data_IF_395103190015
#
_entry.id   IF_395103190015
#
_cell.length_a   1.000
_cell.length_b   1.000
_cell.length_c   1.000
_cell.angle_alpha   90.00
_cell.angle_beta   90.00
_cell.angle_gamma   90.00
#
_symmetry.space_group_name_H-M   'P 1'
#
loop_
_entity.id
_entity.type
_entity.pdbx_description
1 polymer ?
#
# COMPACT_ATOMS: atom_id res chain seq x y z
N UNK A 1 43.70 -18.45 16.24
CA UNK A 1 43.43 -16.95 16.73
C UNK A 1 43.42 -15.90 15.57
N UNK A 2 42.82 -15.94 14.33
CA UNK A 2 42.43 -15.10 13.56
C UNK A 2 41.70 -13.44 13.42
N UNK A 3 42.61 -12.61 14.02
CA UNK A 3 42.29 -11.52 14.32
C UNK A 3 42.10 -10.44 12.95
N UNK A 4 41.57 -10.87 11.91
CA UNK A 4 41.32 -10.25 10.42
C UNK A 4 40.88 -8.83 11.16
N UNK A 5 41.42 -7.56 11.47
CA UNK A 5 41.18 -6.42 11.65
C UNK A 5 42.26 -5.68 10.87
N UNK A 6 42.02 -5.49 9.83
CA UNK A 6 42.64 -4.15 8.81
C UNK A 6 41.65 -3.13 8.27
N UNK A 7 40.45 -3.64 8.13
CA UNK A 7 39.56 -3.25 7.25
C UNK A 7 39.01 -1.56 7.16
N UNK A 8 38.71 -1.53 8.71
CA UNK A 8 37.97 -0.34 9.62
C UNK A 8 38.72 0.80 9.26
N UNK A 9 40.17 0.98 9.76
CA UNK A 9 41.18 1.92 9.78
C UNK A 9 41.46 2.08 8.08
N UNK A 10 41.38 1.36 7.45
CA UNK A 10 41.78 2.06 5.93
C UNK A 10 40.95 2.61 5.24
N UNK A 11 39.74 2.23 5.24
CA UNK A 11 38.37 3.21 5.09
C UNK A 11 38.14 4.12 5.70
N UNK A 12 38.34 4.79 6.91
CA UNK A 12 38.39 5.71 7.61
C UNK A 12 39.48 6.85 6.65
N UNK A 13 40.70 6.55 6.60
CA UNK A 13 41.97 6.57 6.25
C UNK A 13 41.65 7.48 4.93
N UNK A 14 41.07 6.93 3.71
CA UNK A 14 40.86 6.83 2.37
C UNK A 14 39.51 8.26 2.20
N UNK A 15 38.73 7.58 3.20
CA UNK A 15 37.43 9.06 3.12
C UNK A 15 38.21 10.37 3.89
N UNK A 16 39.24 10.44 4.86
CA UNK A 16 40.02 11.65 5.19
C UNK A 16 40.67 12.37 3.80
N UNK A 17 41.02 11.38 3.58
CA UNK A 17 42.52 11.49 2.13
C UNK A 17 41.47 12.05 1.04
N UNK A 18 40.57 11.57 0.56
CA UNK A 18 39.24 11.86 -0.50
C UNK A 18 38.55 13.10 -0.10
N UNK A 19 38.39 13.63 1.45
CA UNK A 19 37.63 15.25 1.57
C UNK A 19 38.70 15.79 1.37
N UNK A 20 40.36 15.68 1.82
CA UNK A 20 41.38 16.28 1.91
C UNK A 20 41.02 17.03 0.30
N UNK A 21 41.71 15.84 -0.45
CA UNK A 21 42.05 16.26 -2.09
C UNK A 21 40.45 16.83 -2.76
N UNK A 22 39.44 16.48 -2.11
CA UNK A 22 38.51 17.57 -2.58
C UNK A 22 38.54 18.88 -1.94
N UNK A 23 39.17 19.39 -0.85
CA UNK A 23 39.43 20.43 -0.10
C UNK A 23 40.35 21.02 -1.12
N UNK A 24 41.42 20.23 -1.16
CA UNK A 24 42.60 20.66 -2.11
C UNK A 24 42.30 21.18 -3.76
N UNK A 25 41.67 20.68 -4.10
CA UNK A 25 41.27 21.10 -5.11
C UNK A 25 42.01 22.64 -5.89
N UNK A 26 42.91 23.16 -5.99
CA UNK A 26 43.28 24.06 -6.65
C UNK A 26 42.52 24.81 -7.66
N UNK A 27 41.76 25.55 -7.33
CA UNK A 27 40.64 26.35 -8.37
C UNK A 27 41.25 26.91 -9.27
N UNK A 28 41.14 26.24 -10.65
CA UNK A 28 41.73 27.12 -11.79
C UNK A 28 41.11 28.48 -11.91
N UNK A 29 42.33 29.42 -11.51
CA UNK A 29 41.99 30.50 -11.80
C UNK A 29 42.23 31.86 -12.94
N UNK A 30 42.47 30.63 -14.40
CA UNK A 30 42.26 30.70 -15.70
C UNK A 30 41.12 31.69 -15.73
N UNK A 31 41.16 32.63 -16.84
CA UNK A 31 39.91 33.19 -17.18
C UNK A 31 39.01 32.68 -18.00
N UNK A 32 37.39 32.81 -17.32
CA UNK A 32 36.56 31.68 -18.00
C UNK A 32 36.42 31.93 -18.96
N UNK A 33 36.27 31.53 -20.63
CA UNK A 33 36.19 31.46 -21.75
C UNK A 33 34.67 32.66 -22.25
N UNK A 34 34.13 32.20 -21.30
CA UNK A 34 32.99 32.89 -21.28
C UNK A 34 32.03 33.98 -19.99
N UNK A 35 32.07 35.06 -20.36
CA UNK A 35 31.60 36.07 -19.16
C UNK A 35 30.06 36.14 -18.89
N UNK A 36 29.87 35.80 -17.29
CA UNK A 36 28.31 35.31 -17.72
C UNK A 36 27.52 37.06 -17.45
N UNK A 37 26.43 36.62 -18.62
CA UNK A 37 26.26 37.84 -18.26
C UNK A 37 24.89 38.37 -17.47
N UNK A 38 24.85 39.27 -17.48
CA UNK A 38 23.30 39.86 -16.70
C UNK A 38 21.95 39.06 -16.87
N UNK A 39 21.95 39.29 -17.97
CA UNK A 39 20.48 38.43 -18.22
C UNK A 39 20.42 37.04 -18.68
N UNK A 40 22.06 36.29 -18.50
CA UNK A 40 22.07 35.04 -18.01
C UNK A 40 21.61 34.63 -16.53
N UNK A 41 21.89 35.80 -16.04
CA UNK A 41 21.60 35.63 -14.40
C UNK A 41 20.12 35.68 -14.48
N UNK A 42 19.55 37.02 -15.03
CA UNK A 42 18.06 36.85 -14.87
C UNK A 42 17.45 35.73 -15.11
N UNK A 43 17.67 35.49 -16.44
CA UNK A 43 16.98 34.52 -16.86
C UNK A 43 17.58 33.11 -15.94
N UNK A 44 18.60 32.35 -15.34
CA UNK A 44 18.47 31.32 -14.48
C UNK A 44 17.60 31.88 -13.01
N UNK A 45 17.43 33.11 -12.76
CA UNK A 45 16.64 32.93 -11.27
C UNK A 45 15.10 33.10 -11.87
N UNK A 46 14.75 34.19 -12.60
CA UNK A 46 13.04 33.43 -13.65
C UNK A 46 12.90 31.94 -13.68
N UNK A 47 13.97 31.33 -14.26
CA UNK A 47 13.92 29.59 -14.37
C UNK A 47 13.62 28.93 -13.19
N UNK A 48 14.44 29.40 -12.04
CA UNK A 48 14.07 28.65 -10.61
C UNK A 48 12.72 29.04 -9.71
N UNK A 49 11.91 30.53 -9.86
CA UNK A 49 11.55 30.86 -9.39
C UNK A 49 10.33 30.64 -10.05
N UNK A 50 10.30 29.94 -11.69
CA UNK A 50 9.05 29.23 -12.02
C UNK A 50 8.68 27.77 -11.35
N UNK A 51 10.31 27.11 -11.15
CA UNK A 51 9.90 26.01 -10.23
C UNK A 51 9.66 25.86 -8.92
N UNK A 52 10.29 26.75 -8.53
CA UNK A 52 9.50 27.16 -7.15
C UNK A 52 8.40 27.16 -6.88
N UNK A 53 7.84 28.47 -7.98
CA UNK A 53 6.45 28.38 -7.74
C UNK A 53 5.10 27.08 -8.38
N UNK A 54 6.18 26.14 -9.30
CA UNK A 54 5.01 25.27 -9.44
C UNK A 54 5.25 24.06 -8.50
N UNK A 55 6.58 24.16 -7.58
CA UNK A 55 6.40 23.38 -6.66
C UNK A 55 5.41 23.53 -5.64
N UNK A 56 5.31 24.78 -5.08
CA UNK A 56 4.72 25.22 -4.37
C UNK A 56 3.04 25.41 -4.95
N UNK A 57 2.69 25.54 -5.49
CA UNK A 57 1.26 25.21 -6.27
C UNK A 57 0.98 23.60 -6.11
N UNK A 58 2.04 22.62 -6.62
CA UNK A 58 1.81 21.06 -6.12
C UNK A 58 1.70 20.75 -4.85
N UNK A 59 2.51 21.60 -3.92
CA UNK A 59 1.98 20.86 -2.45
C UNK A 59 1.10 21.61 -2.05
N UNK A 60 0.56 22.97 -2.22
CA UNK A 60 -0.96 23.27 -1.72
C UNK A 60 -2.02 22.46 -2.39
N UNK A 61 -2.13 21.72 -3.89
CA UNK A 61 -3.06 21.14 -4.47
C UNK A 61 -3.00 19.46 -3.74
N UNK A 62 -1.63 19.37 -2.72
CA UNK A 62 -2.05 17.68 -2.11
C UNK A 62 -2.51 18.22 -0.94
N UNK A 63 -2.09 18.91 0.03
CA UNK A 63 -2.70 19.60 1.20
C UNK A 63 -3.86 19.95 0.72
N UNK A 64 -4.77 20.23 -0.21
CA UNK A 64 -6.31 20.91 -0.52
C UNK A 64 -6.89 19.27 -0.41
N UNK A 65 -6.38 18.66 -1.11
CA UNK A 65 -6.90 17.18 -1.30
C UNK A 65 -6.58 16.00 -0.13
N UNK A 66 -5.67 16.05 0.82
CA UNK A 66 -5.20 15.67 1.68
C UNK A 66 -6.83 16.14 2.78
N UNK A 67 -6.83 17.25 2.70
CA UNK A 67 -7.72 18.15 3.98
C UNK A 67 -9.37 18.03 3.29
N UNK A 68 -10.01 17.91 1.85
CA UNK A 68 -11.18 17.06 1.58
C UNK A 68 -10.93 15.84 1.82
N UNK A 69 -10.58 14.56 1.48
CA UNK A 69 -9.99 13.36 2.06
C UNK A 69 -10.95 12.83 3.73
N UNK A 70 -9.81 14.48 4.33
CA UNK A 70 -9.95 14.29 5.97
C UNK A 70 -11.34 14.74 6.03
N UNK A 71 -12.60 15.75 5.59
CA UNK A 71 -13.42 15.91 5.68
C UNK A 71 -14.69 14.79 5.53
N UNK A 72 -14.19 13.57 3.89
CA UNK A 72 -15.15 12.80 3.38
C UNK A 72 -15.07 11.57 4.66
N UNK A 73 -13.88 11.38 5.60
CA UNK A 73 -13.59 10.36 6.18
C UNK A 73 -14.37 10.48 7.57
N UNK A 74 -14.45 12.07 8.22
CA UNK A 74 -14.83 12.28 9.49
C UNK A 74 -16.65 11.92 9.28
N UNK A 75 -17.12 12.49 8.16
CA UNK A 75 -18.59 12.04 7.81
C UNK A 75 -18.93 10.36 7.64
N UNK A 76 -18.01 9.86 7.33
CA UNK A 76 -17.52 7.85 7.12
C UNK A 76 -17.96 7.72 8.59
N UNK A 77 -16.70 8.35 9.56
CA UNK A 77 -16.20 7.90 11.05
C UNK A 77 -17.73 8.45 11.72
N UNK A 78 -18.47 9.55 11.90
CA UNK A 78 -19.70 9.88 12.19
C UNK A 78 -20.61 8.79 12.09
N UNK A 79 -20.95 8.59 10.72
CA UNK A 79 -21.74 7.40 10.23
C UNK A 79 -22.02 6.26 11.03
N UNK A 80 -20.39 5.48 11.08
CA UNK A 80 -20.05 4.45 12.22
C UNK A 80 -20.12 4.78 13.49
N UNK A 81 -20.29 6.02 13.86
CA UNK A 81 -20.64 5.86 15.73
C UNK A 81 -22.17 5.79 15.31
N UNK A 82 -23.08 6.54 14.65
CA UNK A 82 -24.29 6.27 15.16
C UNK A 82 -25.02 5.29 14.22
N UNK A 83 -24.25 3.75 13.27
CA UNK A 83 -24.41 2.52 12.71
C UNK A 83 -23.93 1.88 12.57
N UNK A 84 -23.42 1.28 14.31
CA UNK A 84 -21.94 1.06 14.29
C UNK A 84 -21.88 -0.90 14.16
N UNK A 85 -23.08 -1.13 14.00
CA UNK A 85 -23.48 -2.42 13.20
C UNK A 85 -24.25 -2.51 11.77
N UNK A 86 -24.28 -1.59 11.13
CA UNK A 86 -24.71 -2.06 9.62
C UNK A 86 -23.30 -2.23 9.06
N UNK A 87 -23.23 -3.40 8.31
CA UNK A 87 -22.04 -3.60 7.61
C UNK A 87 -22.06 -2.64 6.20
N UNK A 88 -23.21 -2.23 5.71
CA UNK A 88 -23.45 -1.23 4.63
C UNK A 88 -22.64 -0.10 4.65
N UNK A 89 -22.69 0.27 6.08
CA UNK A 89 -21.66 2.39 6.43
C UNK A 89 -20.36 2.31 5.93
N UNK A 90 -19.86 0.72 6.73
CA UNK A 90 -18.43 0.20 6.20
C UNK A 90 -17.77 -0.25 5.11
N UNK A 91 -18.67 -0.84 4.13
CA UNK A 91 -18.49 -1.53 2.95
C UNK A 91 -18.73 0.03 2.02
N UNK A 92 -19.05 0.96 2.47
CA UNK A 92 -19.34 2.47 1.44
C UNK A 92 -18.07 2.95 1.62
N UNK A 93 -18.03 3.01 2.85
CA UNK A 93 -16.38 3.98 2.92
C UNK A 93 -15.10 3.57 2.85
N UNK A 94 -15.42 1.96 2.73
CA UNK A 94 -13.92 1.21 1.98
C UNK A 94 -14.19 1.28 0.75
N UNK A 95 -15.23 1.50 0.48
CA UNK A 95 -15.30 1.76 -1.17
C UNK A 95 -14.89 3.19 -1.63
N UNK A 96 -14.64 4.48 -0.75
CA UNK A 96 -14.22 5.09 -0.74
C UNK A 96 -12.83 5.31 -0.61
N UNK A 97 -12.64 4.75 0.43
CA UNK A 97 -11.28 4.30 0.53
C UNK A 97 -9.99 3.87 -0.69
N UNK A 98 -10.94 2.73 -1.49
CA UNK A 98 -10.39 2.37 -2.62
C UNK A 98 -10.58 3.23 -4.00
N UNK A 99 -11.27 4.25 -4.01
CA UNK A 99 -11.15 5.85 -5.19
C UNK A 99 -9.76 6.44 -4.53
N UNK A 100 -9.50 6.29 -3.03
CA UNK A 100 -8.43 7.42 -2.90
C UNK A 100 -7.30 6.32 -3.21
N UNK A 101 -7.20 5.09 -3.59
CA UNK A 101 -5.74 3.99 -3.57
C UNK A 101 -5.45 4.21 -2.49
N UNK A 102 -6.11 3.90 -1.29
CA UNK A 102 -5.40 3.36 -0.06
C UNK A 102 -6.31 2.37 0.53
N UNK A 103 -5.17 1.35 -0.27
CA UNK A 103 -5.90 -0.15 -0.08
C UNK A 103 -5.94 -0.62 1.83
N UNK A 104 -4.46 0.20 2.11
CA UNK A 104 -4.37 -0.44 3.29
C UNK A 104 -5.09 0.15 4.41
N UNK A 105 -5.71 1.31 4.47
CA UNK A 105 -7.03 1.84 5.01
C UNK A 105 -8.38 1.36 4.82
N UNK A 106 -8.59 1.05 3.50
CA UNK A 106 -9.90 0.13 2.85
C UNK A 106 -9.60 -1.17 3.78
N UNK A 107 -8.48 -2.04 3.92
CA UNK A 107 -8.45 -3.22 4.78
C UNK A 107 -8.80 -3.07 6.19
N UNK A 108 -8.28 -1.88 6.75
CA UNK A 108 -8.51 -1.82 8.35
C UNK A 108 -9.63 -1.62 8.19
N UNK A 109 -10.95 -0.79 7.59
CA UNK A 109 -12.13 -0.56 7.43
C UNK A 109 -12.75 -1.66 8.00
N UNK A 110 -12.36 -2.78 6.46
CA UNK A 110 -13.37 -3.84 6.45
C UNK A 110 -12.75 -5.34 8.02
N UNK A 111 -11.62 -4.91 8.46
CA UNK A 111 -11.29 -6.25 9.63
C UNK A 111 -12.23 -5.25 10.76
N UNK A 112 -12.16 -4.13 11.05
CA UNK A 112 -12.87 -3.52 11.84
C UNK A 112 -14.30 -3.76 11.90
N UNK A 113 -15.73 -3.62 10.50
CA UNK A 113 -16.61 -4.47 10.14
C UNK A 113 -16.74 -5.83 10.58
N UNK A 114 -15.84 -6.63 10.10
CA UNK A 114 -15.57 -8.69 10.51
C UNK A 114 -15.47 -8.26 12.19
N UNK A 115 -15.00 -7.48 13.05
CA UNK A 115 -14.91 -7.22 14.24
C UNK A 115 -16.41 -7.46 14.95
N UNK A 116 -17.00 -6.40 14.24
CA UNK A 116 -18.44 -6.43 15.15
C UNK A 116 -19.37 -7.19 14.72
N UNK A 117 -19.19 -7.93 13.08
CA UNK A 117 -20.25 -8.61 12.47
C UNK A 117 -19.44 -9.70 11.61
N UNK A 118 -18.53 -10.83 11.90
CA UNK A 118 -18.28 -12.18 11.32
C UNK A 118 -19.10 -12.40 10.99
N UNK A 119 -20.48 -12.94 11.18
CA UNK A 119 -21.26 -13.91 10.75
C UNK A 119 -21.76 -13.44 9.45
N UNK A 120 -21.83 -12.31 8.57
CA UNK A 120 -22.49 -11.47 7.74
C UNK A 120 -21.50 -11.60 6.34
N UNK A 121 -22.29 -13.08 6.13
CA UNK A 121 -21.24 -13.57 4.81
C UNK A 121 -21.07 -12.58 3.57
N UNK A 122 -22.43 -11.34 3.52
CA UNK A 122 -21.87 -10.61 2.55
C UNK A 122 -20.90 -9.45 2.76
N UNK A 123 -20.49 -9.57 3.90
CA UNK A 123 -19.36 -8.54 3.97
C UNK A 123 -18.29 -9.40 4.02
N UNK A 124 -17.75 -10.49 3.86
CA UNK A 124 -16.66 -11.24 3.39
C UNK A 124 -16.35 -11.60 1.86
N UNK A 125 -17.94 -11.66 1.47
CA UNK A 125 -17.96 -11.32 0.01
C UNK A 125 -17.44 -9.99 -0.94
N UNK A 126 -17.78 -9.09 -0.10
CA UNK A 126 -17.74 -7.85 -0.56
C UNK A 126 -16.00 -7.14 -0.48
N UNK A 127 -15.12 -8.01 0.70
CA UNK A 127 -14.00 -7.56 0.98
C UNK A 127 -12.77 -8.31 -0.11
N UNK A 128 -13.51 -9.98 -0.27
CA UNK A 128 -12.63 -10.35 -0.95
C UNK A 128 -13.18 -9.89 -2.53
N UNK A 129 -14.16 -9.57 -2.81
CA UNK A 129 -14.06 -8.67 -3.88
C UNK A 129 -13.39 -7.54 -4.66
N UNK A 130 -13.30 -6.80 -3.27
CA UNK A 130 -12.05 -5.80 -2.89
C UNK A 130 -10.67 -5.84 -3.43
N UNK A 131 -10.16 -7.15 -2.78
CA UNK A 131 -9.19 -7.94 -3.22
C UNK A 131 -8.69 -8.27 -4.43
N UNK A 132 -9.66 -8.77 -5.03
CA UNK A 132 -9.92 -9.43 -6.02
C UNK A 132 -9.54 -8.44 -7.60
N UNK A 133 -10.54 -7.03 -7.27
CA UNK A 133 -10.55 -5.93 -8.27
C UNK A 133 -8.92 -5.32 -8.55
N UNK A 134 -8.26 -5.25 -7.13
CA UNK A 134 -6.85 -4.75 -7.16
C UNK A 134 -5.57 -5.34 -7.42
N UNK A 135 -6.03 -6.95 -7.48
CA UNK A 135 -5.01 -7.98 -7.73
C UNK A 135 -4.02 -8.63 -6.86
N UNK A 136 -4.66 -8.08 -5.49
CA UNK A 136 -4.06 -8.60 -4.62
C UNK A 136 -4.39 -10.05 -4.04
N UNK A 137 -3.68 -11.00 -4.72
CA UNK A 137 -4.31 -12.20 -4.80
C UNK A 137 -3.84 -13.16 -3.55
N UNK A 138 -2.85 -12.99 -2.69
CA UNK A 138 -2.53 -13.46 -1.66
C UNK A 138 -3.04 -13.05 -0.70
N UNK A 139 -3.41 -11.51 -0.34
CA UNK A 139 -4.56 -11.50 0.65
C UNK A 139 -5.85 -12.26 0.47
N UNK A 140 -6.22 -11.76 -0.68
CA UNK A 140 -7.55 -12.97 -0.93
C UNK A 140 -7.86 -14.25 -0.64
N UNK A 141 -6.30 -14.82 -0.98
CA UNK A 141 -6.23 -16.50 -0.45
C UNK A 141 -6.59 -16.73 1.10
N UNK A 142 -5.31 -15.99 1.91
CA UNK A 142 -5.90 -15.66 3.19
C UNK A 142 -7.40 -15.43 3.53
N UNK A 143 -7.54 -14.50 3.18
CA UNK A 143 -8.90 -13.88 3.58
C UNK A 143 -10.33 -15.19 3.03
N UNK A 144 -10.12 -15.76 2.26
CA UNK A 144 -11.09 -17.15 1.51
C UNK A 144 -10.79 -18.11 2.76
N UNK A 145 -9.09 -18.08 3.06
CA UNK A 145 -9.22 -19.41 4.14
C UNK A 145 -9.86 -19.37 5.33
N UNK A 146 -9.18 -18.02 5.79
CA UNK A 146 -9.86 -17.28 7.06
C UNK A 146 -11.55 -17.47 6.97
N UNK A 147 -12.41 -16.90 6.17
CA UNK A 147 -13.60 -17.27 6.27
C UNK A 147 -14.42 -18.64 6.05
N UNK A 148 -13.54 -19.50 5.18
CA UNK A 148 -13.97 -20.95 5.31
C UNK A 148 -13.78 -21.79 7.05
N UNK A 149 -12.71 -21.05 7.75
CA UNK A 149 -12.41 -21.67 8.84
C UNK A 149 -13.51 -21.18 9.59
N UNK A 150 -13.94 -20.09 9.69
CA UNK A 150 -15.24 -19.29 10.52
C UNK A 150 -16.82 -19.86 10.05
N UNK A 151 -16.58 -19.68 8.91
CA UNK A 151 -18.16 -20.27 8.06
C UNK A 151 -17.88 -21.34 7.27
N UNK A 152 -17.43 -23.01 7.75
CA UNK A 152 -17.54 -24.40 7.26
C UNK A 152 -18.68 -24.45 6.53
N UNK A 153 -19.73 -24.32 6.42
CA UNK A 153 -21.03 -24.80 6.16
C UNK A 153 -21.47 -24.08 4.73
N UNK A 154 -20.87 -22.66 4.41
CA UNK A 154 -20.94 -21.66 3.34
C UNK A 154 -20.99 -22.17 2.38
N UNK A 155 -21.13 -23.26 1.49
CA UNK A 155 -20.90 -23.54 0.15
C UNK A 155 -20.41 -23.00 -0.66
N UNK A 156 -21.17 -21.80 -0.67
CA UNK A 156 -21.29 -20.92 -1.48
C UNK A 156 -19.82 -19.66 -1.57
N UNK A 157 -19.44 -19.70 -0.22
CA UNK A 157 -17.58 -19.53 -0.02
C UNK A 157 -16.40 -20.85 -0.50
N UNK A 158 -17.29 -21.83 -0.91
CA UNK A 158 -16.13 -22.89 -0.76
C UNK A 158 -15.92 -22.88 -2.68
N UNK A 159 -17.62 -22.74 -3.13
CA UNK A 159 -17.63 -22.41 -4.63
C UNK A 159 -16.91 -21.17 -5.14
N UNK A 160 -16.81 -20.39 -4.37
CA UNK A 160 -16.43 -19.20 -4.76
C UNK A 160 -14.85 -19.04 -4.75
N UNK A 161 -13.75 -19.85 -4.05
CA UNK A 161 -12.44 -20.13 -3.67
C UNK A 161 -12.12 -21.19 -5.01
N UNK A 162 -12.57 -22.15 -4.79
CA UNK A 162 -12.45 -23.14 -6.10
C UNK A 162 -12.31 -22.20 -7.37
N UNK A 163 -13.33 -21.30 -7.74
CA UNK A 163 -13.33 -20.79 -9.12
C UNK A 163 -12.41 -19.87 -9.10
N UNK A 164 -11.97 -19.43 -8.08
CA UNK A 164 -10.62 -18.23 -8.33
C UNK A 164 -9.23 -19.00 -8.53
N UNK A 165 -9.17 -19.76 -7.64
CA UNK A 165 -7.90 -20.82 -8.20
C UNK A 165 -8.25 -21.67 -9.02
N UNK A 166 -8.84 -22.14 -9.97
CA UNK A 166 -9.11 -22.33 -11.22
C UNK A 166 -9.04 -21.57 -12.22
N UNK A 167 -9.57 -20.07 -12.22
CA UNK A 167 -8.81 -19.07 -12.91
C UNK A 167 -7.74 -18.86 -12.60
N UNK A 168 -6.80 -18.80 -11.72
CA UNK A 168 -5.47 -19.34 -11.88
C UNK A 168 -4.50 -19.81 -12.10
N UNK A 169 -5.38 -21.10 -12.72
CA UNK A 169 -4.86 -22.37 -13.10
C UNK A 169 -3.90 -23.26 -12.29
N UNK A 170 -4.10 -23.13 -10.80
CA UNK A 170 -3.41 -23.47 -9.57
C UNK A 170 -4.20 -25.11 -9.31
N UNK A 171 -3.97 -25.94 -10.67
CA UNK A 171 -4.86 -27.45 -9.93
C UNK A 171 -4.55 -28.12 -8.87
N UNK A 172 -3.67 -27.97 -8.36
CA UNK A 172 -3.00 -28.65 -6.73
C UNK A 172 -3.92 -27.84 -6.03
N UNK A 173 -4.28 -26.74 -5.93
CA UNK A 173 -4.74 -26.19 -4.81
C UNK A 173 -6.42 -25.90 -4.84
N UNK A 174 -6.64 -25.95 -6.05
CA UNK A 174 -7.92 -26.96 -6.07
C UNK A 174 -8.49 -27.90 -5.55
N UNK A 175 -7.44 -28.88 -6.15
CA UNK A 175 -7.84 -30.55 -5.41
C UNK A 175 -7.35 -30.39 -3.83
N UNK A 176 -6.76 -29.76 -3.15
CA UNK A 176 -6.65 -29.43 -1.88
C UNK A 176 -7.66 -29.04 -1.05
N UNK A 177 -8.31 -27.41 -1.93
CA UNK A 177 -9.65 -27.00 -1.41
C UNK A 177 -10.69 -28.49 -1.24
N UNK A 178 -11.04 -28.99 -2.32
CA UNK A 178 -11.97 -29.99 -2.92
C UNK A 178 -11.36 -31.28 -1.66
N UNK A 179 -10.47 -31.61 -1.32
CA UNK A 179 -10.44 -32.29 -0.29
C UNK A 179 -10.87 -32.29 1.26
N UNK A 180 -9.71 -30.51 1.16
CA UNK A 180 -10.75 -30.03 2.65
C UNK A 180 -12.07 -30.22 2.75
N UNK A 181 -12.99 -29.77 1.94
CA UNK A 181 -14.05 -29.49 1.78
C UNK A 181 -15.25 -30.34 1.89
N UNK A 182 -14.69 -32.02 1.47
CA UNK A 182 -15.05 -33.21 2.02
C UNK A 182 -14.88 -33.45 3.10
N UNK A 183 -13.59 -33.30 3.54
CA UNK A 183 -13.15 -33.35 5.09
C UNK A 183 -14.07 -33.20 5.72
N UNK A 184 -14.54 -31.94 5.69
CA UNK A 184 -15.41 -31.36 6.53
C UNK A 184 -16.81 -31.80 6.45
N UNK A 185 -17.56 -31.80 5.38
CA UNK A 185 -18.64 -32.52 5.37
C UNK A 185 -18.97 -33.47 5.74
N UNK A 186 -18.12 -34.46 5.79
CA UNK A 186 -17.66 -36.19 6.46
C UNK A 186 -17.68 -35.84 8.11
N UNK A 187 -16.95 -34.99 8.29
CA UNK A 187 -16.71 -35.07 10.19
C UNK A 187 -18.65 -34.39 10.71
N UNK A 188 -19.02 -33.59 9.73
CA UNK A 188 -20.75 -32.89 9.89
C UNK A 188 -21.60 -33.86 10.42
N UNK A 189 -21.28 -35.33 9.51
CA UNK A 189 -22.56 -36.05 8.83
C UNK A 189 -22.29 -37.13 9.90
N UNK A 190 -21.10 -37.37 11.12
CA UNK A 190 -21.13 -38.18 11.95
C UNK A 190 -20.96 -37.95 13.38
#
# INVERSE_FOLDING_TARGET
>A
MNHKAPLFMDITNQYKKEKIEKFLKVKNKEISEKQISVDEIIKSIDKERKKLNQNTFEKKNKCAIKNLNLQQRNKYEALICKYRKDPGVYIKYANLEENFEEYYKARSVYERAIDFNYSVDTLWFKYIDFELRNNFLNHARNLFERFIELHPGNEKAWLKYINFEKSKKENENVRRIFKMWINKITNENN
#
